data_IF_752441453393
#
_entry.id   IF_752441453393
#
_cell.length_a   1.000
_cell.length_b   1.000
_cell.length_c   1.000
_cell.angle_alpha   90.00
_cell.angle_beta   90.00
_cell.angle_gamma   90.00
#
_symmetry.space_group_name_H-M   'P 1'
#
loop_
_entity.id
_entity.type
_entity.pdbx_description
1 polymer ?
#
# COMPACT_ATOMS: atom_id res chain seq x y z
N UNK A 1 -20.73 11.29 -3.41
CA UNK A 1 -21.36 10.06 -2.79
C UNK A 1 -20.16 9.81 -1.79
N UNK A 2 -20.43 9.28 -0.49
CA UNK A 2 -19.60 9.15 0.35
C UNK A 2 -19.03 7.44 0.73
N UNK A 3 -18.47 7.12 0.80
CA UNK A 3 -17.61 6.00 0.95
C UNK A 3 -19.11 5.07 1.59
N UNK A 4 -19.03 5.09 2.87
CA UNK A 4 -20.11 4.53 3.43
C UNK A 4 -21.55 4.52 3.15
N UNK A 5 -22.05 5.42 2.32
CA UNK A 5 -23.30 4.90 1.28
C UNK A 5 -22.87 4.06 0.13
N UNK A 6 -21.98 4.22 -0.08
CA UNK A 6 -21.44 3.14 -1.17
C UNK A 6 -21.99 1.66 -0.86
N UNK A 7 -20.95 1.68 0.69
CA UNK A 7 -20.64 0.48 0.86
C UNK A 7 -22.21 -0.75 1.95
N UNK A 8 -23.21 0.52 2.43
CA UNK A 8 -24.50 0.40 2.09
C UNK A 8 -25.39 -0.38 1.00
N UNK A 9 -25.59 0.57 -0.42
CA UNK A 9 -25.64 -0.02 -1.25
C UNK A 9 -24.96 -1.49 -2.39
N UNK A 10 -23.57 -1.71 -1.69
CA UNK A 10 -23.19 -2.62 -2.47
C UNK A 10 -23.42 -4.02 -1.27
N UNK A 11 -23.78 -3.60 0.43
CA UNK A 11 -23.96 -4.72 0.76
C UNK A 11 -26.01 -5.63 0.75
N UNK A 12 -26.60 -4.29 -0.45
CA UNK A 12 -27.78 -4.87 -0.60
C UNK A 12 -27.90 -5.80 -2.12
N UNK A 13 -26.61 -5.98 -2.63
CA UNK A 13 -26.98 -6.52 -3.73
C UNK A 13 -26.81 -7.89 -3.40
N UNK A 14 -27.71 -8.95 -4.14
CA UNK A 14 -28.01 -10.36 -3.86
C UNK A 14 -26.79 -10.97 -4.53
N UNK A 15 -26.47 -12.20 -3.88
CA UNK A 15 -25.56 -13.46 -4.73
C UNK A 15 -25.66 -13.62 -5.79
N UNK A 16 -27.21 -13.39 -6.32
CA UNK A 16 -27.42 -13.52 -7.95
C UNK A 16 -27.14 -12.92 -8.78
N UNK A 17 -27.02 -11.73 -8.39
CA UNK A 17 -26.97 -10.38 -9.01
C UNK A 17 -25.33 -9.74 -8.89
N UNK A 18 -24.64 -10.55 -8.04
CA UNK A 18 -23.02 -10.46 -7.54
C UNK A 18 -22.85 -11.56 -8.87
N UNK A 19 -23.01 -12.68 -8.91
CA UNK A 19 -22.68 -14.12 -10.19
C UNK A 19 -22.90 -13.19 -11.52
N UNK A 20 -24.07 -12.39 -11.70
CA UNK A 20 -24.48 -11.94 -13.15
C UNK A 20 -23.37 -11.19 -13.21
N UNK A 21 -22.92 -9.92 -12.52
CA UNK A 21 -21.75 -9.06 -12.36
C UNK A 21 -20.49 -9.52 -12.44
N UNK A 22 -20.73 -11.21 -12.65
CA UNK A 22 -19.25 -11.67 -12.74
C UNK A 22 -18.42 -12.01 -11.27
N UNK A 23 -18.81 -11.72 -10.54
CA UNK A 23 -17.99 -11.40 -9.49
C UNK A 23 -18.23 -12.97 -8.92
N UNK A 24 -17.92 -13.56 -7.63
CA UNK A 24 -17.60 -14.49 -6.05
C UNK A 24 -18.43 -14.47 -5.17
N UNK A 25 -20.17 -14.65 -4.93
CA UNK A 25 -20.62 -14.30 -3.53
C UNK A 25 -19.71 -14.87 -2.73
N UNK A 26 -18.81 -15.80 -2.78
CA UNK A 26 -17.87 -16.29 -1.86
C UNK A 26 -16.38 -15.68 -1.83
N UNK A 27 -16.09 -15.27 -2.52
CA UNK A 27 -14.46 -14.87 -2.48
C UNK A 27 -14.45 -13.15 -3.07
N UNK A 28 -15.35 -12.84 -3.74
CA UNK A 28 -15.25 -11.50 -4.14
C UNK A 28 -16.53 -10.43 -4.26
N UNK A 29 -16.88 -10.50 -2.89
CA UNK A 29 -18.13 -9.60 -2.63
C UNK A 29 -18.15 -8.05 -2.97
N UNK A 30 -19.01 -7.58 -3.66
CA UNK A 30 -18.82 -6.15 -3.89
C UNK A 30 -18.30 -5.22 -2.76
N UNK A 31 -19.11 -5.51 -1.49
CA UNK A 31 -18.80 -4.54 -0.54
C UNK A 31 -17.22 -4.63 0.34
N UNK A 32 -16.44 -5.56 -0.57
CA UNK A 32 -15.11 -6.04 -0.05
C UNK A 32 -14.14 -5.27 -0.68
N UNK A 33 -14.55 -4.29 -1.72
CA UNK A 33 -14.13 -3.35 -2.15
C UNK A 33 -13.75 -1.78 -1.93
N UNK A 34 -14.55 -1.95 -0.28
CA UNK A 34 -14.36 -0.46 0.29
C UNK A 34 -13.52 -1.32 1.76
N UNK A 35 -12.41 -0.73 2.03
CA UNK A 35 -11.68 -1.42 3.11
C UNK A 35 -12.52 -0.45 4.33
N UNK A 36 -12.49 -1.41 5.54
CA UNK A 36 -13.41 -0.93 6.84
C UNK A 36 -12.16 -1.69 7.45
N UNK A 37 -11.23 -2.87 7.37
CA UNK A 37 -10.21 -3.35 8.27
C UNK A 37 -8.93 -3.19 7.36
N UNK A 38 -7.90 -2.50 7.31
CA UNK A 38 -6.64 -2.20 6.93
C UNK A 38 -6.07 -3.45 7.40
N UNK A 39 -5.15 -4.77 6.38
CA UNK A 39 -4.49 -4.92 6.95
C UNK A 39 -3.08 -5.02 6.94
N UNK A 40 -2.31 -5.07 8.31
CA UNK A 40 -0.81 -4.27 8.78
C UNK A 40 0.14 -5.81 8.57
N UNK A 41 0.84 -5.31 7.19
CA UNK A 41 1.88 -6.56 6.91
C UNK A 41 3.62 -6.95 8.08
N UNK A 42 3.09 -7.58 8.32
CA UNK A 42 4.59 -8.75 9.24
C UNK A 42 5.67 -8.01 8.98
N UNK A 43 6.94 -7.92 9.76
CA UNK A 43 7.96 -6.98 9.90
C UNK A 43 9.02 -8.08 8.78
N UNK A 44 8.83 -8.73 8.55
CA UNK A 44 9.42 -9.47 7.14
C UNK A 44 8.95 -8.83 5.57
N UNK A 45 8.02 -8.45 6.01
CA UNK A 45 7.78 -7.37 4.58
C UNK A 45 8.16 -5.86 4.86
N UNK A 46 7.93 -5.45 5.78
CA UNK A 46 8.74 -4.28 6.09
C UNK A 46 9.91 -4.29 6.87
N UNK A 47 11.22 -4.27 6.40
CA UNK A 47 12.24 -5.09 7.27
C UNK A 47 12.95 -3.19 7.60
N UNK A 48 13.43 -3.26 8.95
CA UNK A 48 14.02 -1.92 9.76
C UNK A 48 15.57 -2.28 9.60
N UNK A 49 16.36 -1.16 8.90
CA UNK A 49 17.50 -1.40 8.80
C UNK A 49 18.13 -0.85 10.09
N UNK A 50 19.13 -1.52 10.91
CA UNK A 50 20.26 -0.83 12.00
C UNK A 50 21.25 -0.56 11.36
N UNK A 51 21.85 0.75 11.19
CA UNK A 51 23.03 1.34 11.22
C UNK A 51 23.74 1.50 11.88
N UNK A 52 25.34 1.44 12.41
CA UNK A 52 25.79 1.34 13.67
C UNK A 52 26.08 2.47 13.72
N UNK A 53 26.21 3.22 15.11
CA UNK A 53 25.77 4.75 15.73
C UNK A 53 24.99 5.62 14.74
N UNK A 54 23.58 5.09 14.28
CA UNK A 54 23.01 5.96 13.64
C UNK A 54 21.42 5.46 14.33
N UNK A 55 20.14 6.24 14.53
CA UNK A 55 19.02 5.53 14.86
C UNK A 55 18.58 4.80 13.87
N UNK A 56 17.63 4.10 14.50
CA UNK A 56 16.87 3.07 13.30
C UNK A 56 16.02 3.85 12.57
N UNK A 57 16.94 3.17 10.99
CA UNK A 57 15.38 3.58 9.75
C UNK A 57 14.79 2.30 9.81
N UNK A 58 13.84 2.81 9.71
CA UNK A 58 12.13 2.25 9.38
C UNK A 58 12.33 2.10 7.74
N UNK A 59 11.51 1.07 7.43
CA UNK A 59 10.87 1.12 5.96
C UNK A 59 9.84 1.82 5.72
N UNK A 60 9.89 2.62 4.46
CA UNK A 60 9.17 3.43 3.67
C UNK A 60 7.36 3.44 4.11
N UNK A 61 7.13 1.33 4.22
CA UNK A 61 5.74 0.92 4.68
C UNK A 61 5.38 1.63 5.94
N UNK A 62 6.11 1.39 6.74
CA UNK A 62 6.14 1.44 8.28
C UNK A 62 5.95 3.20 8.37
N UNK A 63 6.48 4.10 8.04
CA UNK A 63 6.12 5.17 7.45
C UNK A 63 4.69 5.93 7.22
N UNK A 64 4.41 5.29 6.48
CA UNK A 64 2.85 5.21 5.86
C UNK A 64 2.05 4.74 6.46
N UNK A 65 2.18 3.67 7.10
CA UNK A 65 1.19 2.77 8.68
C UNK A 65 1.46 3.82 9.37
N UNK A 66 2.47 4.59 9.87
CA UNK A 66 2.07 5.42 10.53
C UNK A 66 1.03 6.74 10.73
N UNK A 67 1.50 7.02 9.57
CA UNK A 67 0.77 8.59 9.48
C UNK A 67 -0.93 7.29 9.15
N UNK A 68 -1.14 6.78 8.82
CA UNK A 68 -2.84 5.99 8.56
C UNK A 68 -3.38 5.88 10.18
N UNK A 69 -2.33 5.07 11.13
CA UNK A 69 -2.86 5.28 12.65
C UNK A 69 -3.03 6.99 12.80
N UNK A 70 -1.98 7.59 12.67
CA UNK A 70 -2.18 9.03 13.51
C UNK A 70 -3.57 9.81 12.47
N UNK A 71 -4.02 9.36 11.40
CA UNK A 71 -5.46 10.26 10.47
C UNK A 71 -6.51 9.20 11.75
N UNK A 72 -6.35 7.95 11.54
CA UNK A 72 -7.06 7.35 11.96
C UNK A 72 -7.50 7.88 13.39
N UNK A 73 -6.93 7.85 14.42
CA UNK A 73 -6.87 8.53 15.95
C UNK A 73 -7.38 10.10 15.22
N UNK A 74 -6.63 10.76 14.83
CA UNK A 74 -7.72 12.22 14.88
C UNK A 74 -9.05 12.29 14.32
N UNK A 75 -9.37 11.49 13.33
CA UNK A 75 -10.74 11.16 12.75
C UNK A 75 -11.62 10.70 14.07
N UNK A 76 -11.08 9.93 15.19
CA UNK A 76 -12.00 9.48 15.74
C UNK A 76 -11.93 9.99 17.52
N UNK A 77 -10.87 11.11 17.16
CA UNK A 77 -11.04 12.07 18.08
C UNK A 77 -12.17 13.21 18.03
N UNK A 78 -12.01 13.40 16.49
CA UNK A 78 -12.90 14.17 15.98
C UNK A 78 -14.63 14.37 16.35
N UNK A 79 -14.61 12.75 15.92
CA UNK A 79 -16.01 12.24 15.79
C UNK A 79 -16.66 12.50 17.15
N UNK A 80 -15.56 12.07 18.61
CA UNK A 80 -15.99 12.33 20.04
C UNK A 80 -16.29 13.86 20.56
N UNK A 81 -15.56 14.55 19.99
CA UNK A 81 -14.99 16.37 20.26
C UNK A 81 -16.92 17.01 19.71
N UNK A 82 -17.49 16.18 18.83
CA UNK A 82 -18.52 16.71 17.72
C UNK A 82 -17.93 18.18 16.76
N UNK A 83 -16.80 17.91 16.30
CA UNK A 83 -15.89 18.69 15.31
C UNK A 83 -16.88 19.01 14.14
N UNK A 84 -16.75 20.50 13.25
CA UNK A 84 -17.19 20.62 12.32
C UNK A 84 -17.20 19.68 11.12
N UNK A 85 -18.21 19.14 10.66
CA UNK A 85 -18.37 18.35 9.23
C UNK A 85 -17.71 18.64 8.29
N UNK A 86 -16.89 20.07 8.01
CA UNK A 86 -16.05 20.50 7.13
C UNK A 86 -14.81 20.34 7.18
N UNK A 87 -14.28 19.82 8.56
CA UNK A 87 -13.12 19.75 9.09
C UNK A 87 -12.81 18.06 9.07
N UNK A 88 -14.05 17.18 9.60
CA UNK A 88 -14.35 15.76 9.41
C UNK A 88 -14.10 15.92 8.08
N UNK A 89 -14.64 16.14 7.10
CA UNK A 89 -14.46 15.99 5.54
C UNK A 89 -12.69 15.67 5.09
N UNK A 90 -12.31 16.83 5.67
CA UNK A 90 -10.83 17.09 5.24
C UNK A 90 -10.11 16.12 5.45
N UNK A 91 -9.86 16.00 7.20
CA UNK A 91 -9.69 14.64 7.61
C UNK A 91 -9.35 13.86 7.07
N UNK A 92 -10.71 13.10 6.42
CA UNK A 92 -11.49 11.61 6.27
C UNK A 92 -10.60 11.54 4.75
N UNK A 93 -10.76 13.04 4.17
CA UNK A 93 -9.80 13.15 2.83
C UNK A 93 -8.46 12.87 2.66
N UNK A 94 -7.66 12.97 3.83
CA UNK A 94 -6.06 13.08 4.17
C UNK A 94 -6.12 11.14 4.70
N UNK A 95 -6.94 10.64 5.56
CA UNK A 95 -6.85 9.51 5.65
C UNK A 95 -6.98 8.64 3.90
N UNK A 96 -8.15 8.75 3.69
CA UNK A 96 -8.32 8.16 2.04
C UNK A 96 -7.33 8.09 1.28
N UNK A 97 -6.27 9.84 1.34
CA UNK A 97 -5.24 9.67 0.22
C UNK A 97 -4.35 8.70 0.99
N UNK A 98 -3.98 8.69 2.57
CA UNK A 98 -2.83 7.73 3.19
C UNK A 98 -3.25 6.58 3.07
N UNK A 99 -4.56 5.58 2.97
CA UNK A 99 -4.53 4.63 2.41
C UNK A 99 -4.65 4.23 1.09
N UNK A 100 -4.52 5.46 -0.02
CA UNK A 100 -4.68 4.94 -1.21
C UNK A 100 -3.07 4.77 -1.44
N UNK A 101 -2.39 6.06 -1.30
CA UNK A 101 -1.18 5.89 -1.35
C UNK A 101 0.05 4.41 -1.03
N UNK A 102 -0.27 3.98 -0.13
CA UNK A 102 -0.10 2.76 0.91
C UNK A 102 -0.20 1.45 -0.46
N UNK A 103 -0.84 1.86 -0.80
CA UNK A 103 -1.14 0.48 -2.18
C UNK A 103 -0.50 1.30 -3.78
N UNK A 104 -0.77 2.62 -3.87
CA UNK A 104 -0.03 2.63 -5.05
C UNK A 104 -0.06 4.24 -4.74
N UNK A 105 1.46 4.74 -4.84
CA UNK A 105 2.10 5.76 -4.62
C UNK A 105 1.60 7.11 -5.55
N UNK A 106 1.74 6.04 -7.29
CA UNK A 106 2.04 6.56 -8.26
C UNK A 106 0.43 6.90 -9.19
N UNK A 107 -0.11 7.26 -8.53
CA UNK A 107 -1.89 7.41 -8.71
C UNK A 107 -1.87 9.13 -9.82
N UNK A 108 -2.42 8.98 -10.99
CA UNK A 108 -2.43 10.05 -11.49
C UNK A 108 -2.89 10.85 -11.16
N UNK A 109 -2.86 12.85 -11.23
CA UNK A 109 -3.62 13.56 -10.80
C UNK A 109 -3.39 13.46 -9.16
N UNK A 110 -2.88 12.89 -8.57
CA UNK A 110 -2.65 12.76 -6.79
C UNK A 110 -1.13 13.58 -6.63
N UNK A 111 -1.02 14.29 -5.74
CA UNK A 111 0.77 13.98 -4.96
C UNK A 111 1.06 13.41 -4.46
N UNK A 112 2.36 12.57 -4.51
CA UNK A 112 3.02 11.32 -4.22
C UNK A 112 3.23 12.19 -2.84
N UNK A 113 3.30 10.40 -2.00
CA UNK A 113 3.97 10.98 -0.73
C UNK A 113 4.82 10.58 -0.79
N UNK A 114 5.71 11.41 0.45
CA UNK A 114 7.21 11.80 0.17
C UNK A 114 7.22 11.50 1.98
N UNK A 115 8.88 10.77 1.99
CA UNK A 115 9.73 11.00 3.12
C UNK A 115 10.17 12.68 3.65
N UNK A 116 10.64 12.81 4.86
CA UNK A 116 10.56 14.42 4.89
C UNK A 116 12.11 15.01 4.11
N UNK A 117 12.51 14.08 3.71
CA UNK A 117 13.79 14.42 3.02
C UNK A 117 13.61 14.61 1.09
N UNK A 118 12.08 14.38 0.72
CA UNK A 118 11.53 15.04 -0.54
C UNK A 118 11.55 13.39 -1.36
N UNK A 119 12.01 12.31 -0.85
CA UNK A 119 12.31 11.57 -1.31
C UNK A 119 10.83 10.46 -1.75
N UNK A 120 10.03 10.32 -2.94
CA UNK A 120 8.60 9.66 -2.89
C UNK A 120 8.75 8.36 -2.16
N UNK A 121 7.75 7.44 -1.51
CA UNK A 121 7.94 6.44 -0.77
C UNK A 121 7.34 5.31 -1.59
N UNK A 122 8.39 4.44 -1.47
CA UNK A 122 8.27 3.00 -2.17
C UNK A 122 7.44 1.84 -1.61
N UNK A 123 6.17 2.38 -2.19
CA UNK A 123 5.00 1.44 -1.57
C UNK A 123 4.36 0.12 -2.22
N UNK A 124 3.55 -0.43 -2.21
CA UNK A 124 3.60 -1.69 -2.30
C UNK A 124 3.47 -2.05 -3.97
N UNK A 125 2.86 -1.42 -4.71
CA UNK A 125 2.75 -1.48 -6.45
C UNK A 125 4.16 -1.10 -6.99
N UNK A 126 4.71 -0.16 -6.34
CA UNK A 126 6.10 -0.02 -6.78
C UNK A 126 7.09 -0.88 -6.54
N UNK A 127 7.04 -1.81 -5.20
CA UNK A 127 7.75 -2.67 -4.93
C UNK A 127 7.47 -4.52 -5.76
N UNK A 128 6.24 -4.51 -6.77
CA UNK A 128 5.88 -5.35 -7.38
C UNK A 128 5.91 -5.45 -8.93
N UNK A 129 5.71 -3.75 -9.19
CA UNK A 129 6.01 -3.39 -10.68
C UNK A 129 7.28 -3.11 -11.18
N UNK A 130 7.41 -3.31 -12.74
CA UNK A 130 8.86 -2.75 -13.26
C UNK A 130 9.92 -4.33 -13.03
N UNK A 131 11.12 -3.12 -13.94
CA UNK A 131 11.97 -4.38 -14.15
C UNK A 131 12.47 -5.19 -12.91
N UNK A 132 13.16 -4.02 -11.91
CA UNK A 132 13.76 -4.47 -10.29
C UNK A 132 12.32 -4.65 -9.62
N UNK A 133 11.26 -4.87 -10.16
CA UNK A 133 10.12 -5.51 -9.45
C UNK A 133 10.35 -6.79 -8.75
N UNK A 134 9.63 -7.35 -7.80
CA UNK A 134 9.58 -8.22 -7.08
C UNK A 134 9.44 -9.55 -8.44
N UNK A 135 8.76 -9.36 -9.01
CA UNK A 135 7.87 -10.30 -10.11
C UNK A 135 9.29 -10.45 -11.30
N UNK A 136 9.56 -9.58 -12.04
CA UNK A 136 10.81 -9.58 -12.62
C UNK A 136 12.18 -9.72 -11.95
N UNK A 137 12.70 -9.07 -11.30
CA UNK A 137 13.56 -8.86 -10.51
C UNK A 137 13.65 -10.38 -9.55
N UNK A 138 13.01 -10.50 -9.01
CA UNK A 138 13.27 -11.43 -7.98
C UNK A 138 12.34 -12.95 -8.34
N UNK A 139 11.75 -13.09 -8.50
CA UNK A 139 11.19 -14.29 -9.06
C UNK A 139 11.36 -15.09 -10.64
N UNK A 140 11.51 -14.40 -11.62
CA UNK A 140 11.65 -14.63 -12.99
C UNK A 140 13.71 -14.55 -13.02
N UNK A 141 14.11 -13.64 -12.75
CA UNK A 141 15.84 -13.23 -12.25
C UNK A 141 16.53 -13.51 -11.21
N UNK A 142 16.92 -14.57 -10.30
CA UNK A 142 17.42 -14.48 -8.73
C UNK A 142 18.80 -14.23 -9.51
N UNK A 143 19.98 -13.64 -8.64
CA UNK A 143 21.09 -14.06 -8.10
C UNK A 143 21.46 -15.59 -7.50
N UNK A 144 21.82 -16.36 -8.06
CA UNK A 144 22.36 -17.83 -7.96
C UNK A 144 23.87 -17.60 -7.00
N UNK A 145 23.83 -18.63 -6.00
CA UNK A 145 25.16 -19.29 -5.46
C UNK A 145 25.79 -19.90 -6.16
N UNK A 146 26.94 -20.25 -5.67
CA UNK A 146 27.85 -21.44 -6.71
C UNK A 146 28.24 -20.54 -8.44
N UNK A 147 28.19 -19.46 -8.55
CA UNK A 147 28.43 -18.80 -9.85
C UNK A 147 29.85 -17.99 -9.95
N UNK A 148 30.93 -17.93 -11.20
CA UNK A 148 31.77 -17.06 -11.13
C UNK A 148 31.24 -16.40 -12.95
N UNK A 149 31.92 -14.93 -12.59
CA UNK A 149 32.43 -14.52 -14.00
C UNK A 149 33.68 -14.05 -14.03
N UNK A 150 34.30 -14.43 -15.09
CA UNK A 150 35.85 -13.86 -16.09
C UNK A 150 35.78 -13.87 -17.21
N UNK A 151 36.64 -12.96 -17.89
CA UNK A 151 36.83 -12.62 -19.23
C UNK A 151 37.02 -14.41 -20.26
N UNK A 152 36.64 -14.30 -21.45
CA UNK A 152 36.87 -15.61 -21.59
C UNK A 152 37.99 -14.88 -22.85
N UNK A 153 38.92 -15.81 -23.00
CA UNK A 153 39.88 -15.72 -23.84
C UNK A 153 39.98 -17.13 -24.88
N UNK A 154 40.56 -16.86 -26.09
CA UNK A 154 40.29 -18.07 -26.82
C UNK A 154 41.58 -18.73 -26.41
N UNK A 155 42.02 -20.19 -26.70
CA UNK A 155 43.02 -21.13 -26.32
C UNK A 155 42.74 -21.60 -28.13
N UNK A 156 44.41 -21.85 -28.35
CA UNK A 156 44.70 -22.17 -29.65
C UNK A 156 44.76 -23.57 -29.66
N UNK A 157 45.44 -24.40 -28.00
CA UNK A 157 45.98 -25.42 -28.16
C UNK A 157 44.68 -26.79 -28.81
#
# INVERSE_FOLDING_TARGET
>A
LSAERVLEIFKLISNTTCQILGMNPQQSRPEWMILTVLPVPPICVRPSVLQYGVSHSQDDLTYNLANIIKANNILRQDEQIEVSSHIVDEHLQYLQYSCATLINNDLPGMPQSCQKNGRPLKTLSARLKGKEGRIRGNLMGKRVDFSARTVITGDPN
#
